data_IF_101294365283
#
_entry.id   IF_101294365283
#
_cell.length_a   1.000
_cell.length_b   1.000
_cell.length_c   1.000
_cell.angle_alpha   90.00
_cell.angle_beta   90.00
_cell.angle_gamma   90.00
#
_symmetry.space_group_name_H-M   'P 1'
#
loop_
_entity.id
_entity.type
_entity.pdbx_description
1 polymer ?
#
# COMPACT_ATOMS: atom_id res chain seq x y z
N UNK A 1 -10.31 -2.11 28.42
CA UNK A 1 -10.00 -2.79 27.00
C UNK A 1 -8.85 -1.67 26.41
N UNK A 2 -8.31 -2.07 25.80
CA UNK A 2 -7.12 -1.23 25.42
C UNK A 2 -7.94 -1.56 23.59
N UNK A 3 -7.65 -0.16 22.65
CA UNK A 3 -7.78 -0.18 21.46
C UNK A 3 -6.79 -1.43 20.55
N UNK A 4 -5.50 -1.71 21.68
CA UNK A 4 -5.00 -3.21 20.68
C UNK A 4 -5.41 -4.52 21.21
N UNK A 5 -6.86 -4.43 21.32
CA UNK A 5 -7.81 -5.70 21.78
C UNK A 5 -8.29 -5.96 20.44
N UNK A 6 -8.02 -4.66 19.55
CA UNK A 6 -9.04 -5.38 18.04
C UNK A 6 -7.94 -5.59 17.17
N UNK A 7 -6.77 -5.40 17.54
CA UNK A 7 -5.49 -6.18 16.75
C UNK A 7 -4.91 -7.54 17.27
N UNK A 8 -5.52 -8.61 16.91
CA UNK A 8 -5.24 -10.21 17.03
C UNK A 8 -3.29 -9.87 17.00
N UNK A 9 -2.96 -10.91 17.89
CA UNK A 9 -1.58 -10.94 17.58
C UNK A 9 -0.91 -11.48 15.94
N UNK A 10 -1.90 -12.74 15.90
CA UNK A 10 -1.53 -13.21 14.32
C UNK A 10 -1.60 -12.27 13.14
N UNK A 11 -2.38 -11.54 13.12
CA UNK A 11 -2.88 -10.38 12.40
C UNK A 11 -1.39 -9.67 12.49
N UNK A 12 -1.31 -9.18 13.17
CA UNK A 12 0.25 -8.35 13.37
C UNK A 12 1.25 -8.84 12.73
N UNK A 13 1.26 -10.05 13.36
CA UNK A 13 2.40 -10.79 12.82
C UNK A 13 2.36 -11.44 11.37
N UNK A 14 1.46 -11.29 10.85
CA UNK A 14 1.92 -11.77 9.74
C UNK A 14 1.31 -10.46 9.08
N UNK A 15 1.54 -9.03 9.60
CA UNK A 15 1.22 -7.70 7.96
C UNK A 15 2.39 -7.36 8.73
N UNK A 16 3.42 -7.57 9.67
CA UNK A 16 4.90 -7.19 9.57
C UNK A 16 5.70 -8.01 8.77
N UNK A 17 5.00 -9.25 7.81
CA UNK A 17 6.00 -10.04 7.24
C UNK A 17 5.24 -9.66 5.34
N UNK A 18 3.74 -9.23 5.75
CA UNK A 18 3.54 -9.05 4.39
C UNK A 18 3.84 -7.69 4.00
N UNK A 19 3.75 -6.53 4.48
CA UNK A 19 4.06 -5.19 4.57
C UNK A 19 5.23 -4.79 3.64
N UNK A 20 6.38 -5.48 4.00
CA UNK A 20 7.66 -5.16 3.15
C UNK A 20 7.54 -5.67 1.63
N UNK A 21 6.82 -6.88 1.67
CA UNK A 21 6.56 -7.78 0.55
C UNK A 21 5.76 -6.54 -0.80
N UNK A 22 4.92 -6.40 0.23
CA UNK A 22 3.72 -5.67 -0.35
C UNK A 22 4.35 -3.73 -0.96
N UNK A 23 5.12 -3.48 -0.57
CA UNK A 23 5.86 -2.34 -0.96
C UNK A 23 6.70 -2.41 -1.63
N UNK A 24 7.62 -3.45 -1.91
CA UNK A 24 8.62 -3.91 -3.05
C UNK A 24 7.56 -3.65 -4.31
N UNK A 25 6.64 -4.74 -4.27
CA UNK A 25 5.88 -5.05 -4.95
C UNK A 25 4.98 -3.85 -5.43
N UNK A 26 4.85 -2.35 -4.83
CA UNK A 26 4.06 -1.75 -5.45
C UNK A 26 5.47 -0.75 -5.88
N UNK A 27 6.80 -0.47 -5.39
CA UNK A 27 7.34 0.26 -5.82
C UNK A 27 8.43 -0.16 -7.37
N UNK A 28 8.59 -1.40 -7.80
CA UNK A 28 8.55 -2.47 -8.72
C UNK A 28 7.70 -1.66 -9.94
N UNK A 29 6.16 -1.57 -9.74
CA UNK A 29 5.03 -1.26 -10.53
C UNK A 29 5.34 -0.04 -11.05
N UNK A 30 5.74 1.03 -9.68
CA UNK A 30 5.95 2.12 -10.30
C UNK A 30 7.50 2.13 -11.13
N UNK A 31 8.51 1.32 -10.72
CA UNK A 31 9.29 1.64 -11.64
C UNK A 31 9.50 0.88 -13.09
N UNK A 32 8.71 0.53 -13.18
CA UNK A 32 8.03 -0.25 -14.17
C UNK A 32 7.58 0.95 -15.47
N UNK A 33 6.74 1.82 -14.98
CA UNK A 33 6.09 2.94 -15.26
C UNK A 33 7.26 3.60 -15.59
N UNK A 34 8.20 4.36 -14.35
CA UNK A 34 9.37 5.16 -15.08
C UNK A 34 10.07 4.44 -15.83
N UNK A 35 10.01 3.82 -16.00
CA UNK A 35 10.66 2.76 -17.12
C UNK A 35 10.19 3.23 -18.45
N UNK A 36 8.97 2.72 -18.70
CA UNK A 36 8.18 3.37 -19.87
C UNK A 36 8.41 5.07 -19.96
N UNK A 37 8.40 6.04 -19.06
CA UNK A 37 8.19 7.16 -19.34
C UNK A 37 9.63 7.69 -20.14
N UNK A 38 10.87 6.97 -19.41
CA UNK A 38 12.02 7.02 -19.87
C UNK A 38 12.17 5.98 -21.72
N UNK A 39 11.67 5.17 -21.91
CA UNK A 39 11.75 4.42 -23.43
C UNK A 39 10.92 5.51 -24.24
N UNK A 40 9.96 6.12 -23.73
CA UNK A 40 9.01 6.48 -24.61
C UNK A 40 9.57 7.34 -25.51
N UNK A 41 8.44 7.96 -26.70
CA UNK A 41 8.76 9.20 -27.33
C UNK A 41 8.96 10.35 -26.59
N UNK A 42 9.41 11.09 -27.27
CA UNK A 42 9.44 12.76 -26.64
C UNK A 42 10.97 13.61 -25.88
N UNK A 43 10.74 14.32 -26.23
CA UNK A 43 12.26 14.82 -25.60
C UNK A 43 13.40 14.76 -23.87
N UNK A 44 14.18 14.55 -24.35
CA UNK A 44 14.79 14.18 -22.83
C UNK A 44 13.91 15.24 -21.69
N UNK A 45 14.22 16.51 -21.84
CA UNK A 45 13.78 17.67 -21.24
C UNK A 45 12.22 17.25 -20.43
N UNK A 46 11.46 16.99 -21.60
CA UNK A 46 10.12 16.86 -21.15
C UNK A 46 10.18 15.37 -20.14
N UNK A 47 10.77 14.03 -20.60
CA UNK A 47 10.59 13.15 -19.63
C UNK A 47 11.28 13.66 -18.54
N UNK A 48 12.27 14.13 -18.26
CA UNK A 48 13.06 14.40 -17.50
C UNK A 48 12.15 15.19 -16.15
N UNK A 49 11.25 15.77 -16.35
CA UNK A 49 10.58 17.09 -15.53
C UNK A 49 9.43 16.00 -15.44
N UNK A 50 8.94 15.40 -16.24
CA UNK A 50 7.52 14.05 -15.66
C UNK A 50 8.17 13.02 -14.55
N UNK A 51 9.15 12.59 -15.24
CA UNK A 51 9.99 11.95 -13.67
C UNK A 51 9.97 12.28 -12.55
N UNK A 52 10.56 13.47 -12.53
CA UNK A 52 10.80 14.04 -11.75
C UNK A 52 9.01 14.58 -10.56
N UNK A 53 8.02 14.94 -11.46
CA UNK A 53 6.58 14.96 -11.22
C UNK A 53 6.52 13.62 -10.52
N UNK A 54 6.47 12.71 -11.47
CA UNK A 54 5.51 11.03 -10.70
C UNK A 54 6.28 10.86 -9.37
N UNK A 55 8.03 11.19 -9.26
CA UNK A 55 8.74 10.76 -8.23
C UNK A 55 8.05 11.61 -6.88
N UNK A 56 7.63 12.70 -7.41
CA UNK A 56 7.54 14.08 -5.81
C UNK A 56 6.03 13.32 -5.44
N UNK A 57 4.90 13.02 -6.40
CA UNK A 57 3.28 12.86 -6.07
C UNK A 57 3.70 10.92 -5.63
N UNK A 58 4.70 9.86 -6.14
CA UNK A 58 4.76 8.84 -5.96
C UNK A 58 5.26 8.91 -4.64
N UNK A 59 5.96 9.22 -3.93
CA UNK A 59 6.96 9.18 -2.74
C UNK A 59 5.88 9.30 -1.82
N UNK A 60 4.72 10.26 -1.82
CA UNK A 60 4.09 10.38 -0.56
C UNK A 60 3.22 9.17 -0.46
N UNK A 61 2.65 8.27 -1.31
CA UNK A 61 1.90 6.78 -1.78
C UNK A 61 2.04 5.98 -0.63
N UNK A 62 0.51 5.62 -0.15
CA UNK A 62 0.30 5.15 1.21
C UNK A 62 1.29 3.51 1.13
N UNK A 63 2.09 3.18 -0.70
CA UNK A 63 2.28 1.86 -0.48
C UNK A 63 3.70 2.13 -1.10
N UNK A 64 4.31 3.65 -0.49
CA UNK A 64 5.29 4.21 -0.05
C UNK A 64 5.87 4.02 1.13
N UNK A 65 4.54 5.10 1.72
CA UNK A 65 5.08 5.60 3.21
C UNK A 65 4.69 4.57 4.46
N UNK A 66 3.52 3.62 3.95
CA UNK A 66 3.35 2.93 5.17
C UNK A 66 4.00 2.34 5.85
N UNK A 67 4.11 2.54 7.09
CA UNK A 67 4.95 2.25 8.48
C UNK A 67 4.72 1.17 9.23
N UNK A 68 5.67 0.56 9.84
CA UNK A 68 5.53 -0.95 10.44
C UNK A 68 4.83 -0.17 12.11
N UNK A 69 3.68 -0.18 12.08
CA UNK A 69 2.85 0.28 13.21
C UNK A 69 1.77 -0.48 13.56
N UNK A 70 1.87 -1.25 14.74
CA UNK A 70 0.16 -1.55 15.51
C UNK A 70 -0.40 -1.04 15.35
N UNK A 71 -0.74 0.28 16.00
CA UNK A 71 -1.64 0.92 16.19
C UNK A 71 -2.27 1.03 14.84
N UNK A 72 -1.27 1.47 13.86
CA UNK A 72 -2.15 1.92 12.26
C UNK A 72 -2.36 0.56 11.46
N UNK A 73 -1.77 -0.40 11.87
CA UNK A 73 -2.50 -1.55 11.05
C UNK A 73 -3.63 -1.50 10.33
N UNK A 74 -4.82 -1.49 10.78
CA UNK A 74 -6.00 -1.57 10.37
C UNK A 74 -6.13 -0.29 9.57
N UNK A 75 -5.69 1.20 10.10
CA UNK A 75 -5.33 2.74 9.03
C UNK A 75 -5.06 2.00 7.89
N UNK A 76 -3.61 1.49 8.18
CA UNK A 76 -2.72 1.32 6.67
C UNK A 76 -3.49 0.06 5.92
N UNK A 77 -3.53 -0.86 6.37
CA UNK A 77 -4.30 -1.78 5.53
C UNK A 77 -5.76 -0.98 4.43
N UNK A 78 -6.58 -0.34 5.25
CA UNK A 78 -7.75 0.42 5.30
C UNK A 78 -7.35 0.98 3.59
N UNK A 79 -6.25 1.52 3.93
CA UNK A 79 -5.62 2.71 2.83
C UNK A 79 -4.95 1.58 1.77
N UNK A 80 -4.08 1.21 1.85
CA UNK A 80 -3.61 0.08 1.16
C UNK A 80 -4.63 -0.75 -0.14
N UNK A 81 -6.08 -1.17 0.75
CA UNK A 81 -6.75 -1.58 0.09
C UNK A 81 -8.09 -0.27 -1.40
N UNK A 82 -7.80 0.90 -0.12
CA UNK A 82 -8.57 1.93 -1.17
C UNK A 82 -7.61 2.41 -2.25
N UNK A 83 -6.38 2.00 -2.11
CA UNK A 83 -5.83 2.87 -2.95
C UNK A 83 -5.08 1.60 -4.06
N UNK A 84 -5.77 0.68 -4.13
CA UNK A 84 -5.52 -0.50 -4.63
C UNK A 84 -4.09 -0.93 -4.85
N UNK A 85 -3.44 -0.91 -3.81
CA UNK A 85 -1.73 -1.10 -3.79
C UNK A 85 -2.02 -2.55 -3.54
N UNK A 86 -3.19 -3.05 -2.90
CA UNK A 86 -3.25 -4.94 -2.31
C UNK A 86 -5.07 -4.82 -2.64
N UNK A 87 -5.06 -6.06 -2.66
CA UNK A 87 -6.42 -6.75 -3.33
C UNK A 87 -6.80 -6.94 -1.70
N UNK A 88 -8.06 -7.76 -1.73
CA UNK A 88 -9.01 -8.48 -0.89
C UNK A 88 -8.16 -9.97 -0.67
N UNK A 89 -7.70 -10.53 -2.16
CA UNK A 89 -6.65 -11.57 -1.96
C UNK A 89 -5.60 -11.63 -1.29
N UNK A 90 -4.91 -10.31 -0.90
CA UNK A 90 -3.71 -10.22 -0.06
C UNK A 90 -4.66 -10.40 1.27
N UNK A 91 -5.21 -10.40 1.61
CA UNK A 91 -5.75 -10.46 2.96
C UNK A 91 -5.67 -11.93 3.53
N UNK A 92 -5.41 -13.08 2.24
CA UNK A 92 -5.45 -14.37 3.03
C UNK A 92 -4.69 -14.82 4.09
N UNK A 93 -5.10 -15.55 5.05
CA UNK A 93 -4.38 -15.71 6.18
C UNK A 93 -4.56 -14.51 7.62
N UNK A 94 -5.30 -14.04 7.15
CA UNK A 94 -5.72 -12.60 8.36
C UNK A 94 -6.86 -13.04 9.12
N UNK A 95 -7.14 -12.50 10.16
CA UNK A 95 -8.32 -13.18 10.79
C UNK A 95 -9.70 -12.20 10.44
N UNK A 96 -11.03 -13.56 10.38
CA UNK A 96 -12.02 -12.87 9.38
C UNK A 96 -12.36 -12.06 10.15
N UNK A 97 -12.06 -11.40 11.76
CA UNK A 97 -12.64 -10.39 12.06
C UNK A 97 -11.98 -8.87 11.48
N UNK A 98 -10.86 -9.13 11.21
CA UNK A 98 -9.75 -8.03 10.87
C UNK A 98 -10.97 -7.79 9.71
N UNK A 99 -11.30 -9.22 8.61
CA UNK A 99 -11.26 -8.88 7.09
C UNK A 99 -12.90 -8.41 6.98
N UNK A 100 -13.44 -8.97 7.92
CA UNK A 100 -14.94 -8.56 8.22
C UNK A 100 -14.56 -6.68 8.19
N UNK A 101 -13.78 -6.30 9.23
CA UNK A 101 -13.76 -4.55 9.76
C UNK A 101 -13.50 -3.89 8.33
N UNK A 102 -12.31 -4.43 7.85
CA UNK A 102 -11.90 -3.56 6.43
C UNK A 102 -12.99 -3.66 5.51
N UNK A 103 -13.87 -4.87 5.07
CA UNK A 103 -15.03 -4.74 4.16
C UNK A 103 -15.60 -3.45 4.55
N UNK A 104 -16.01 -3.51 5.95
CA UNK A 104 -17.07 -2.65 6.48
C UNK A 104 -16.79 -1.15 5.96
N UNK A 105 -15.59 -1.09 6.33
CA UNK A 105 -15.04 0.20 6.41
C UNK A 105 -15.16 1.21 4.70
N UNK A 106 -15.34 -0.28 3.71
CA UNK A 106 -14.63 -0.37 1.95
C UNK A 106 -15.98 0.37 1.91
N UNK A 107 -17.61 -0.53 2.56
CA UNK A 107 -18.53 -0.41 2.07
C UNK A 107 -18.96 1.39 2.54
N UNK A 108 -18.89 1.52 3.33
CA UNK A 108 -19.55 3.08 4.04
C UNK A 108 -19.08 4.42 3.19
N UNK A 109 -18.20 3.74 1.85
CA UNK A 109 -17.78 4.72 1.16
C UNK A 109 -17.91 4.47 -0.49
#
# INVERSE_FOLDING_TARGET
MKSNDLVLEKDWKLFRKRLPEWQERHMQSLLDEYAAIIAGDGNPSTKFWELKERLKKDVRHVGVQARMSRSRMHLNLSRLLYEKTIMTSDLDGFSDELKASLTMSFTVY
#
